data_IF_327010853354
#
_entry.id   IF_327010853354
#
_cell.length_a   1.000
_cell.length_b   1.000
_cell.length_c   1.000
_cell.angle_alpha   90.00
_cell.angle_beta   90.00
_cell.angle_gamma   90.00
#
_symmetry.space_group_name_H-M   'P 1'
#
loop_
_entity.id
_entity.type
_entity.pdbx_description
1 polymer ?
#
# COMPACT_ATOMS: atom_id res chain seq x y z
N UNK A 1 -11.88 -4.19 22.90
CA UNK A 1 -10.20 -4.27 22.79
C UNK A 1 -9.88 -3.31 22.01
N UNK A 2 -9.14 -1.79 22.77
CA UNK A 2 -8.95 -0.24 21.75
C UNK A 2 -8.15 -1.00 21.01
N UNK A 3 -8.20 -0.58 19.75
CA UNK A 3 -7.85 -0.15 18.69
C UNK A 3 -6.26 0.29 19.03
N UNK A 4 -5.25 -0.43 19.18
CA UNK A 4 -3.86 0.80 19.87
C UNK A 4 -3.88 1.77 18.19
N UNK A 5 -3.65 2.59 17.86
CA UNK A 5 -3.82 3.71 16.60
C UNK A 5 -1.99 3.65 15.87
N UNK A 6 -1.60 2.36 15.74
CA UNK A 6 -0.12 1.73 15.11
C UNK A 6 -0.22 2.47 13.30
N UNK A 7 0.71 2.46 12.56
CA UNK A 7 1.15 2.33 11.40
C UNK A 7 0.84 1.04 11.14
N UNK A 8 0.38 0.87 9.98
CA UNK A 8 0.77 -0.05 9.00
C UNK A 8 1.75 -0.68 8.09
N UNK A 9 2.78 -1.33 8.35
CA UNK A 9 3.72 -1.02 7.55
C UNK A 9 3.33 -2.56 6.24
N UNK A 10 4.15 -2.75 5.09
CA UNK A 10 3.19 -4.04 4.44
C UNK A 10 4.93 -4.20 4.06
N UNK A 11 5.23 -5.54 3.33
CA UNK A 11 6.17 -6.14 3.05
C UNK A 11 5.76 -7.03 1.63
N UNK A 12 6.23 -6.90 0.69
CA UNK A 12 6.24 -8.18 -0.59
C UNK A 12 6.55 -8.11 -1.14
N UNK A 13 7.82 -9.67 -1.46
CA UNK A 13 8.75 -9.58 -2.14
C UNK A 13 8.42 -9.48 -3.57
N UNK A 14 9.32 -8.89 -4.24
CA UNK A 14 9.58 -8.36 -5.56
C UNK A 14 10.38 -8.93 -6.40
N UNK A 15 10.43 -8.15 -7.88
CA UNK A 15 11.59 -8.31 -8.38
C UNK A 15 13.04 -8.59 -7.94
N UNK A 16 13.92 -9.47 -8.22
CA UNK A 16 15.08 -8.85 -8.71
C UNK A 16 15.77 -9.12 -6.78
N UNK A 17 15.15 -9.71 -6.00
CA UNK A 17 15.52 -9.70 -4.47
C UNK A 17 14.98 -8.03 -3.97
N UNK A 18 14.15 -7.59 -4.35
CA UNK A 18 13.29 -6.28 -3.91
C UNK A 18 12.19 -6.56 -3.71
N UNK A 19 11.85 -5.28 -2.29
CA UNK A 19 10.42 -5.76 -1.67
C UNK A 19 9.51 -4.14 -2.40
N UNK A 20 8.18 -5.15 -2.34
CA UNK A 20 7.04 -4.04 -2.90
C UNK A 20 7.00 -3.09 -1.02
N UNK A 21 6.76 -2.07 -0.82
CA UNK A 21 6.76 -1.67 0.66
C UNK A 21 5.50 -0.33 0.22
N UNK A 22 4.70 -0.54 2.14
CA UNK A 22 4.11 0.77 1.92
C UNK A 22 3.99 0.96 2.96
N UNK A 23 3.44 2.15 3.98
CA UNK A 23 3.03 2.33 5.39
C UNK A 23 1.87 2.40 5.26
N UNK A 24 0.89 2.77 5.90
CA UNK A 24 -0.32 3.41 6.08
C UNK A 24 -0.70 3.36 7.75
N UNK A 25 -1.70 4.77 7.30
CA UNK A 25 -2.06 4.99 8.94
C UNK A 25 -3.75 5.04 8.70
N UNK A 26 -4.47 4.39 9.53
CA UNK A 26 -6.20 4.48 9.57
C UNK A 26 -6.56 6.16 9.81
N UNK A 27 -6.83 6.68 8.62
CA UNK A 27 -8.03 7.72 8.93
C UNK A 27 -8.28 8.33 10.21
N UNK A 28 -8.57 9.22 10.62
CA UNK A 28 -8.91 9.79 12.09
C UNK A 28 -10.67 10.01 11.71
N UNK A 29 -10.60 10.48 10.32
CA UNK A 29 -11.83 10.84 9.39
C UNK A 29 -12.19 9.76 8.16
N UNK A 30 -13.32 9.71 8.23
CA UNK A 30 -13.63 8.44 7.03
C UNK A 30 -12.96 7.37 7.30
N UNK A 31 -13.58 6.64 6.24
CA UNK A 31 -12.68 5.22 5.96
C UNK A 31 -11.50 4.77 5.48
N UNK A 32 -10.84 5.81 5.35
CA UNK A 32 -9.59 5.58 4.09
C UNK A 32 -7.96 5.55 4.83
N UNK A 33 -7.17 5.24 4.18
CA UNK A 33 -6.08 5.06 5.10
C UNK A 33 -4.68 6.05 4.66
N UNK A 34 -4.23 6.78 5.19
CA UNK A 34 -3.47 7.44 4.86
C UNK A 34 -1.94 7.24 4.59
N UNK A 35 -1.45 7.43 3.86
CA UNK A 35 -0.28 7.37 3.74
C UNK A 35 1.10 8.14 4.14
N UNK A 36 1.51 7.06 5.06
CA UNK A 36 3.38 7.85 5.54
C UNK A 36 4.12 7.37 4.71
N UNK A 37 4.20 6.11 3.74
CA UNK A 37 5.24 5.95 2.61
C UNK A 37 4.50 5.09 1.79
N UNK A 38 4.50 5.96 0.76
CA UNK A 38 3.49 5.48 -0.73
C UNK A 38 4.44 4.36 -0.80
N UNK A 39 3.09 3.65 -1.72
CA UNK A 39 3.52 2.25 -2.46
C UNK A 39 4.84 2.81 -2.95
N UNK A 40 6.05 1.40 -3.18
CA UNK A 40 7.41 1.71 -3.71
C UNK A 40 7.73 0.21 -3.69
N UNK A 41 8.75 0.33 -4.92
CA UNK A 41 10.18 -0.66 -4.38
C UNK A 41 11.27 -0.48 -3.59
N UNK A 42 11.90 -1.03 -2.92
CA UNK A 42 12.98 -0.78 -1.94
C UNK A 42 14.03 -1.75 -1.79
N UNK A 43 15.00 -2.25 -1.70
CA UNK A 43 16.09 -2.86 -1.18
C UNK A 43 15.27 -3.68 0.49
N UNK A 44 15.89 -4.91 0.61
CA UNK A 44 15.54 -5.24 2.04
C UNK A 44 16.36 -3.97 3.24
N UNK A 45 17.69 -3.64 3.15
CA UNK A 45 18.01 -2.83 3.91
C UNK A 45 17.59 -1.77 3.76
N UNK A 46 17.02 -0.63 2.54
CA UNK A 46 16.62 0.66 2.81
C UNK A 46 15.10 0.47 3.39
N UNK A 47 14.77 -0.80 3.49
CA UNK A 47 13.66 -0.87 3.73
C UNK A 47 13.64 -1.12 5.46
N UNK A 48 14.60 -1.62 5.84
CA UNK A 48 15.09 -1.59 7.03
C UNK A 48 15.18 -0.50 7.84
N UNK A 49 15.99 0.36 6.80
CA UNK A 49 16.46 1.56 7.43
C UNK A 49 14.93 2.44 7.51
N UNK A 50 14.08 2.62 6.61
CA UNK A 50 12.61 3.42 6.71
C UNK A 50 11.85 2.88 7.62
N UNK A 51 11.88 1.24 8.52
CA UNK A 51 11.06 0.67 9.39
C UNK A 51 11.43 1.65 10.38
N UNK A 52 13.08 1.69 10.95
CA UNK A 52 13.86 2.16 11.98
C UNK A 52 13.60 3.52 12.47
N UNK A 53 13.39 4.17 11.10
CA UNK A 53 13.27 5.87 11.30
C UNK A 53 11.71 6.21 11.15
N UNK A 54 10.84 5.24 12.01
CA UNK A 54 9.51 5.29 12.09
C UNK A 54 9.35 5.88 13.53
N UNK A 55 9.29 6.80 13.74
CA UNK A 55 8.71 7.33 15.34
C UNK A 55 7.87 6.57 15.97
N UNK A 56 7.03 5.94 15.47
CA UNK A 56 5.84 5.33 15.60
C UNK A 56 5.25 3.94 15.40
N UNK A 57 4.98 3.65 16.73
CA UNK A 57 4.00 2.15 16.51
C UNK A 57 3.80 1.51 15.32
N UNK A 58 4.13 0.65 14.75
CA UNK A 58 3.82 0.18 13.62
C UNK A 58 3.79 -1.61 13.57
N UNK A 59 2.73 -1.99 12.77
CA UNK A 59 2.56 -3.82 12.80
C UNK A 59 3.21 -3.77 11.52
N UNK A 60 3.77 -5.12 10.98
CA UNK A 60 4.53 -5.26 9.86
C UNK A 60 3.81 -6.22 9.28
N UNK A 61 3.49 -6.31 8.42
CA UNK A 61 2.76 -7.31 7.49
C UNK A 61 3.02 -7.68 6.81
N UNK A 62 3.76 -9.50 6.55
CA UNK A 62 4.21 -9.95 5.47
C UNK A 62 2.78 -10.50 4.48
N UNK A 63 2.88 -9.70 3.06
CA UNK A 63 1.69 -9.64 2.18
C UNK A 63 1.88 -11.03 1.59
N UNK A 64 1.17 -11.94 2.22
CA UNK A 64 1.02 -13.58 1.46
C UNK A 64 0.79 -13.16 -0.33
N UNK A 65 1.86 -14.00 -1.26
CA UNK A 65 2.35 -13.82 -2.70
C UNK A 65 0.61 -14.98 -3.75
N UNK A 66 0.08 -15.09 -2.94
CA UNK A 66 -1.45 -16.06 -3.01
C UNK A 66 -2.66 -14.57 -2.91
N UNK A 67 -2.53 -13.29 -3.46
CA UNK A 67 -3.13 -12.24 -3.80
C UNK A 67 -4.88 -12.02 -4.34
N UNK A 68 -5.22 -13.54 -5.19
CA UNK A 68 -5.99 -13.76 -5.82
C UNK A 68 -7.22 -14.37 -4.70
N UNK A 69 -6.95 -13.84 -3.30
CA UNK A 69 -7.82 -14.62 -2.33
C UNK A 69 -8.46 -13.25 -1.93
N UNK A 70 -7.95 -12.15 -1.96
CA UNK A 70 -8.77 -10.89 -1.67
C UNK A 70 -9.21 -9.79 -2.85
N UNK A 71 -9.33 -11.08 -3.74
CA UNK A 71 -10.33 -10.11 -5.00
C UNK A 71 -11.70 -9.16 -4.61
N UNK A 72 -12.51 -10.16 -3.86
CA UNK A 72 -13.39 -9.56 -3.05
C UNK A 72 -13.04 -8.26 -1.70
N UNK A 73 -12.35 -8.04 -1.66
CA UNK A 73 -12.21 -6.71 -1.04
C UNK A 73 -11.53 -5.61 -1.37
N UNK A 74 -11.61 -5.98 -2.64
CA UNK A 74 -11.39 -4.31 -4.19
C UNK A 74 -12.69 -4.32 -4.29
N UNK A 75 -13.50 -5.01 -4.56
CA UNK A 75 -14.94 -4.53 -4.62
C UNK A 75 -15.59 -3.75 -3.29
N UNK A 76 -15.06 -4.06 -1.88
CA UNK A 76 -15.26 -3.59 -0.89
C UNK A 76 -15.07 -2.53 -0.79
N UNK A 77 -13.56 -1.54 -0.98
CA UNK A 77 -12.97 -0.79 -1.63
C UNK A 77 -13.78 0.25 -2.63
N UNK A 78 -14.19 -0.37 -3.65
CA UNK A 78 -14.84 0.17 -4.43
C UNK A 78 -15.91 0.73 -4.12
N UNK A 79 -17.02 0.06 -3.45
CA UNK A 79 -17.88 0.19 -2.33
C UNK A 79 -18.11 1.29 -1.57
N UNK A 80 -17.19 1.51 -0.98
CA UNK A 80 -16.65 2.42 0.07
C UNK A 80 -16.20 3.94 -0.31
N UNK A 81 -15.35 4.07 -1.72
CA UNK A 81 -15.26 5.29 -2.38
C UNK A 81 -16.92 5.54 -3.25
N UNK A 82 -17.44 4.56 -3.64
CA UNK A 82 -18.36 4.78 -4.52
C UNK A 82 -19.50 5.74 -2.98
N UNK A 83 -19.40 5.45 -1.95
CA UNK A 83 -20.13 6.03 -1.01
C UNK A 83 -19.53 7.60 -0.33
N UNK A 84 -18.93 7.62 -0.49
CA UNK A 84 -18.06 9.03 -0.15
C UNK A 84 -17.70 9.83 -1.95
N UNK A 85 -18.29 9.44 -3.01
CA UNK A 85 -18.99 10.25 -4.37
C UNK A 85 -17.56 9.77 -5.29
N UNK A 86 -16.85 9.21 -4.62
CA UNK A 86 -15.21 9.16 -5.18
C UNK A 86 -15.55 8.20 -7.00
N UNK A 87 -15.70 8.83 -8.11
CA UNK A 87 -16.65 7.76 -8.96
C UNK A 87 -16.04 8.58 -10.31
N UNK A 88 -14.43 7.99 -10.35
CA UNK A 88 -14.01 8.41 -11.80
C UNK A 88 -14.53 8.06 -13.06
N UNK A 89 -15.02 8.82 -13.73
CA UNK A 89 -14.74 8.27 -15.52
C UNK A 89 -14.13 7.26 -15.87
N UNK A 90 -14.48 6.39 -16.64
CA UNK A 90 -13.80 5.31 -16.32
C UNK A 90 -12.42 6.11 -17.86
N UNK A 91 -12.54 6.88 -18.70
CA UNK A 91 -11.46 7.15 -19.19
C UNK A 91 -10.24 7.81 -19.02
N UNK A 92 -10.92 7.95 -17.74
CA UNK A 92 -9.64 9.12 -16.82
C UNK A 92 -8.45 8.28 -16.06
N UNK A 93 -8.95 6.88 -16.46
CA UNK A 93 -7.98 5.49 -15.66
C UNK A 93 -7.05 5.62 -16.61
N UNK A 94 -5.56 5.88 -15.72
CA UNK A 94 -4.41 5.70 -16.26
C UNK A 94 -3.74 4.24 -15.33
N UNK A 95 -3.10 3.29 -16.47
CA UNK A 95 -3.21 2.13 -16.11
C UNK A 95 -1.68 2.06 -15.57
N UNK A 96 -1.51 1.42 -14.70
CA UNK A 96 0.04 1.22 -13.44
C UNK A 96 0.32 -0.48 -14.59
N UNK A 97 0.86 -0.42 -15.57
CA UNK A 97 1.91 -1.42 -16.11
C UNK A 97 2.95 -1.68 -15.68
N UNK A 98 3.60 -1.47 -14.96
CA UNK A 98 4.51 -2.25 -13.97
C UNK A 98 6.03 -2.00 -14.60
N UNK A 99 6.20 -1.15 -15.11
CA UNK A 99 7.30 -0.92 -16.28
C UNK A 99 7.07 0.60 -16.38
N UNK A 100 7.96 1.04 -15.42
CA UNK A 100 9.22 2.20 -16.32
C UNK A 100 9.87 3.15 -14.93
N UNK A 101 11.09 3.55 -15.45
CA UNK A 101 11.35 3.84 -16.65
C UNK A 101 12.32 2.15 -17.21
N UNK A 102 12.70 2.01 -18.74
CA UNK A 102 13.44 1.25 -19.72
C UNK A 102 14.09 2.25 -19.66
N UNK A 103 15.52 1.91 -18.83
CA UNK A 103 16.73 2.99 -19.05
C UNK A 103 16.96 2.95 -20.60
N UNK A 104 16.74 3.46 -21.40
CA UNK A 104 17.34 3.89 -22.94
C UNK A 104 18.92 4.61 -22.65
N UNK A 105 19.94 3.78 -22.59
CA UNK A 105 20.90 4.30 -22.93
C UNK A 105 21.60 4.63 -24.01
#
# INVERSE_FOLDING_TARGET
MPLCKGAIALQMPAGRGQLFTAVYQISSVGLGLTPLVSDGVMTPDDWKQTLDALEMPYQLIDVPTNLGNFAVSLLELADLDWQEGIRPHWSDVLPFYGQHPVDNR
#
